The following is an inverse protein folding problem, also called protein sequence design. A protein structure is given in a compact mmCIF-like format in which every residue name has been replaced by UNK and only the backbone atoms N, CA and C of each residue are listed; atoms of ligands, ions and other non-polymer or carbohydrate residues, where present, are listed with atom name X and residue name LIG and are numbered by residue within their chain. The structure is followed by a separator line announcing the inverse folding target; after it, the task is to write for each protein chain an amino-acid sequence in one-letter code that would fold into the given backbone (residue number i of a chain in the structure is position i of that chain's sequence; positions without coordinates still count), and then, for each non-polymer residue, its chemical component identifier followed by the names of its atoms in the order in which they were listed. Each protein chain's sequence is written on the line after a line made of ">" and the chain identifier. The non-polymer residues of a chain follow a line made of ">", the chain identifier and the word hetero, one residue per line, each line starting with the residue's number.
data_IF_452799858901
#
_entry.id   IF_452799858901
#
_cell.length_a   1.000
_cell.length_b   1.000
_cell.length_c   1.000
_cell.angle_alpha   90.00
_cell.angle_beta   90.00
_cell.angle_gamma   90.00
#
_symmetry.space_group_name_H-M   'P 1'
#
loop_
_entity.id
_entity.type
_entity.pdbx_description
1 polymer ?
#
# COMPACT_ATOMS: atom_id res chain seq x y z
N UNK A 1 -46.71 11.87 66.44
CA UNK A 1 -45.74 12.81 65.59
C UNK A 1 -44.98 12.08 64.77
N UNK A 2 -44.18 11.25 65.33
CA UNK A 2 -42.61 10.52 64.20
C UNK A 2 -43.51 10.01 63.01
N UNK A 3 -44.83 9.01 63.54
CA UNK A 3 -45.35 8.28 62.23
C UNK A 3 -46.07 9.01 61.20
N UNK A 4 -46.87 10.02 61.46
CA UNK A 4 -47.33 10.70 60.59
C UNK A 4 -46.07 11.39 59.65
N UNK A 5 -44.84 11.62 59.68
CA UNK A 5 -43.80 12.35 59.03
C UNK A 5 -43.22 11.33 57.84
N UNK A 6 -43.78 9.81 58.21
CA UNK A 6 -42.83 9.14 57.46
C UNK A 6 -43.49 8.97 56.44
N UNK A 7 -44.91 8.64 56.10
CA UNK A 7 -45.84 9.05 55.58
C UNK A 7 -45.83 9.78 54.11
N UNK A 8 -45.63 11.18 54.74
CA UNK A 8 -45.57 12.27 53.89
C UNK A 8 -44.64 12.03 53.16
N UNK A 9 -43.22 11.49 53.34
CA UNK A 9 -41.88 11.34 53.01
C UNK A 9 -42.34 10.22 51.90
N UNK A 10 -43.05 9.09 51.96
CA UNK A 10 -43.19 8.11 51.20
C UNK A 10 -43.89 9.10 49.47
N UNK A 11 -45.14 9.48 49.84
CA UNK A 11 -45.66 9.91 49.20
C UNK A 11 -45.20 11.17 48.05
N UNK A 12 -44.34 12.11 48.59
CA UNK A 12 -43.37 12.94 47.94
C UNK A 12 -42.46 12.04 46.67
N UNK A 13 -41.95 10.68 47.09
CA UNK A 13 -41.34 10.17 46.14
C UNK A 13 -41.83 9.33 44.99
N UNK A 14 -43.29 9.14 45.56
CA UNK A 14 -44.11 8.37 44.20
C UNK A 14 -44.40 9.61 42.77
N UNK A 15 -44.54 11.45 43.41
CA UNK A 15 -44.74 11.66 42.32
C UNK A 15 -43.74 12.66 41.02
N UNK A 16 -42.33 12.21 41.48
CA UNK A 16 -41.45 12.63 40.64
C UNK A 16 -40.74 11.74 39.91
N UNK A 17 -42.02 11.23 39.77
CA UNK A 17 -41.32 9.65 38.44
C UNK A 17 -42.51 9.48 37.32
N UNK A 18 -42.95 11.04 36.70
CA UNK A 18 -44.15 10.89 35.79
C UNK A 18 -43.41 12.49 34.67
N UNK A 19 -42.36 12.91 34.79
CA UNK A 19 -41.94 13.98 34.07
C UNK A 19 -40.54 13.96 33.61
N UNK A 20 -40.51 12.79 32.33
CA UNK A 20 -39.34 12.52 31.86
C UNK A 20 -39.87 11.71 30.66
N UNK A 21 -40.76 11.63 29.74
CA UNK A 21 -41.21 10.81 28.87
C UNK A 21 -41.09 11.83 27.92
N UNK A 22 -39.80 12.59 27.29
CA UNK A 22 -38.99 12.19 25.90
C UNK A 22 -38.95 11.01 25.57
N UNK A 23 -39.52 10.36 24.57
CA UNK A 23 -39.13 9.58 23.93
C UNK A 23 -38.23 10.52 23.06
N UNK A 24 -36.70 10.54 23.59
CA UNK A 24 -35.43 10.41 22.50
C UNK A 24 -35.71 8.79 21.45
N UNK A 25 -36.27 8.97 20.66
CA UNK A 25 -36.21 8.05 19.68
C UNK A 25 -34.78 8.02 19.32
N UNK A 26 -34.24 7.39 20.17
CA UNK A 26 -33.05 6.85 19.03
C UNK A 26 -33.20 6.26 17.80
N UNK A 27 -32.78 7.06 16.72
CA UNK A 27 -32.99 7.06 15.24
C UNK A 27 -31.92 5.62 15.24
N UNK A 28 -32.93 4.72 14.91
CA UNK A 28 -32.65 3.15 14.84
C UNK A 28 -31.83 2.92 13.16
N UNK A 29 -30.91 3.78 12.83
CA UNK A 29 -30.05 3.97 11.63
C UNK A 29 -28.59 4.32 12.24
N UNK A 30 -28.52 4.61 13.78
CA UNK A 30 -26.86 4.32 13.74
C UNK A 30 -26.58 2.73 14.35
N UNK A 31 -26.20 2.11 13.31
CA UNK A 31 -25.86 0.73 13.65
C UNK A 31 -24.45 0.76 14.22
N UNK A 32 -23.86 0.27 15.35
CA UNK A 32 -22.65 0.74 15.85
C UNK A 32 -21.38 0.49 14.24
N UNK A 33 -20.51 0.92 13.96
CA UNK A 33 -19.85 1.14 12.93
C UNK A 33 -18.66 -0.50 13.28
N UNK A 34 -18.19 -1.02 12.16
CA UNK A 34 -17.63 -2.33 12.00
C UNK A 34 -15.92 -1.47 12.40
N UNK A 35 -15.40 -1.82 13.18
CA UNK A 35 -14.02 -1.08 13.51
C UNK A 35 -13.29 -2.34 12.55
N UNK A 36 -12.21 -1.70 12.14
CA UNK A 36 -11.32 -2.00 10.46
C UNK A 36 -10.04 -1.67 11.09
N UNK A 37 -8.62 -1.99 11.73
CA UNK A 37 -7.42 -2.03 11.65
C UNK A 37 -6.74 -2.06 9.85
N UNK A 38 -6.09 -0.93 9.40
CA UNK A 38 -5.46 -1.08 8.38
C UNK A 38 -3.97 -0.34 8.38
N UNK A 39 -2.96 -1.15 8.00
CA UNK A 39 -1.63 -1.02 8.42
C UNK A 39 -1.16 -0.65 7.13
N UNK A 40 -0.04 0.49 7.03
CA UNK A 40 0.94 0.83 5.92
C UNK A 40 1.73 -0.10 5.88
N UNK A 41 2.73 0.08 4.62
CA UNK A 41 3.81 -0.52 4.18
C UNK A 41 4.78 0.62 4.96
N UNK A 42 4.84 1.65 4.74
CA UNK A 42 5.45 2.91 5.32
C UNK A 42 5.08 4.23 5.73
N UNK A 43 5.79 5.62 5.68
CA UNK A 43 5.18 6.30 6.44
C UNK A 43 3.84 7.13 4.94
N UNK A 44 3.31 7.64 5.30
CA UNK A 44 2.00 8.23 4.43
C UNK A 44 2.72 8.55 3.11
N UNK A 45 2.39 8.29 2.15
CA UNK A 45 3.15 8.82 0.60
C UNK A 45 1.82 8.80 -0.28
N UNK A 46 1.74 8.49 -1.67
CA UNK A 46 0.59 9.40 -2.70
C UNK A 46 0.18 7.72 -2.85
N UNK A 47 0.97 6.67 -2.71
CA UNK A 47 0.29 5.46 -2.76
C UNK A 47 -0.77 4.99 -1.45
N UNK A 48 -1.00 5.58 -0.56
CA UNK A 48 -2.32 5.45 0.38
C UNK A 48 -3.25 6.52 0.21
N UNK A 49 -3.35 7.45 -1.18
CA UNK A 49 -4.62 8.51 -1.19
C UNK A 49 -5.33 7.98 -1.23
N UNK A 50 -5.49 6.86 -1.79
CA UNK A 50 -6.80 6.51 -1.67
C UNK A 50 -7.71 5.98 -0.61
N UNK A 51 -6.60 5.29 0.03
CA UNK A 51 -7.45 5.05 1.32
C UNK A 51 -7.70 6.66 2.24
N UNK A 52 -6.91 7.57 2.25
CA UNK A 52 -7.39 8.89 2.91
C UNK A 52 -8.69 9.42 2.43
N UNK A 53 -8.76 9.55 1.08
CA UNK A 53 -9.86 10.07 0.36
C UNK A 53 -10.98 9.37 1.06
N UNK A 54 -10.77 7.61 0.66
CA UNK A 54 -12.19 7.31 1.26
C UNK A 54 -12.84 7.52 2.71
N UNK A 55 -11.40 7.77 3.79
CA UNK A 55 -11.67 8.27 5.24
C UNK A 55 -12.60 9.21 5.11
N UNK A 56 -11.85 10.72 4.45
CA UNK A 56 -12.57 12.02 4.22
C UNK A 56 -13.79 12.07 3.81
N UNK A 57 -14.08 11.36 2.69
CA UNK A 57 -15.43 11.68 2.28
C UNK A 57 -16.10 10.75 2.92
N UNK A 58 -16.14 10.06 3.95
CA UNK A 58 -17.33 8.99 4.49
C UNK A 58 -17.14 7.99 3.64
N UNK A 59 -16.82 7.64 2.97
CA UNK A 59 -16.62 6.19 1.84
C UNK A 59 -16.94 5.02 2.69
N UNK A 60 -16.42 4.74 3.69
CA UNK A 60 -16.01 3.78 4.90
C UNK A 60 -17.47 3.96 5.59
N UNK A 61 -17.39 5.08 6.46
CA UNK A 61 -18.65 5.15 7.15
C UNK A 61 -20.10 4.63 6.50
N UNK A 62 -20.29 5.06 5.05
CA UNK A 62 -21.14 4.39 4.55
C UNK A 62 -21.79 3.37 4.01
N UNK A 63 -20.50 2.78 4.27
CA UNK A 63 -20.51 1.13 4.16
C UNK A 63 -20.73 0.56 5.47
N UNK A 64 -20.52 1.53 6.86
CA UNK A 64 -20.77 1.01 8.11
C UNK A 64 -19.74 0.72 8.52
N UNK A 65 -18.34 0.87 8.31
CA UNK A 65 -16.98 0.84 8.87
C UNK A 65 -16.76 2.02 9.05
N UNK A 66 -15.17 1.84 10.20
CA UNK A 66 -14.73 2.78 10.78
C UNK A 66 -13.23 2.49 10.99
N UNK A 67 -12.68 2.88 9.85
CA UNK A 67 -10.92 2.50 9.50
C UNK A 67 -10.47 3.25 10.50
N UNK A 68 -9.29 2.52 11.10
CA UNK A 68 -8.19 2.93 11.74
C UNK A 68 -6.87 2.85 11.03
N UNK A 69 -6.52 3.49 10.65
CA UNK A 69 -5.10 3.53 9.85
C UNK A 69 -4.05 3.51 10.91
N UNK A 70 -3.03 2.48 10.86
CA UNK A 70 -1.68 2.28 12.05
C UNK A 70 -0.52 2.14 10.81
N UNK A 71 0.69 2.40 11.64
CA UNK A 71 1.91 2.46 11.13
C UNK A 71 2.16 1.19 11.16
N UNK A 72 3.39 0.68 10.21
CA UNK A 72 3.95 -1.02 10.40
C UNK A 72 4.80 -0.95 10.71
N UNK A 73 4.19 -2.30 11.89
CA UNK A 73 5.68 -2.63 12.89
C UNK A 73 6.69 -3.19 12.37
N UNK A 74 8.25 -3.54 13.19
CA UNK A 74 9.07 -3.89 13.11
C UNK A 74 9.25 -4.90 12.21
N UNK A 75 8.23 -6.00 11.88
CA UNK A 75 7.90 -7.18 11.43
C UNK A 75 7.30 -6.92 10.04
N UNK A 76 6.52 -5.97 9.84
CA UNK A 76 6.12 -5.89 8.67
C UNK A 76 4.85 -5.57 8.75
N UNK A 77 4.21 -5.53 7.07
CA UNK A 77 2.40 -5.09 7.62
C UNK A 77 1.83 -6.63 7.07
N UNK A 78 2.65 -7.73 6.88
CA UNK A 78 2.61 -9.02 6.82
C UNK A 78 2.43 -9.86 7.97
N UNK A 79 2.93 -9.53 8.80
CA UNK A 79 2.61 -10.41 9.97
C UNK A 79 1.45 -9.84 11.04
N UNK A 80 1.51 -8.02 10.74
CA UNK A 80 0.27 -7.57 11.90
C UNK A 80 -0.85 -8.08 10.83
N UNK A 81 -0.96 -8.40 9.73
CA UNK A 81 -2.16 -8.97 8.67
C UNK A 81 -2.60 -10.40 9.38
N UNK A 82 -1.25 -11.28 9.02
CA UNK A 82 -1.51 -12.71 8.96
C UNK A 82 -1.86 -13.46 10.66
N UNK A 83 -1.38 -11.96 11.67
CA UNK A 83 -1.76 -12.16 13.20
C UNK A 83 -3.14 -12.16 13.16
N UNK A 84 -3.97 -11.23 12.52
CA UNK A 84 -5.60 -11.26 12.89
C UNK A 84 -5.66 -9.91 13.50
N UNK A 85 -4.15 -9.32 13.79
CA UNK A 85 -4.70 -7.73 14.67
C UNK A 85 -4.77 -6.50 13.86
N UNK A 86 -4.12 -6.52 12.20
CA UNK A 86 -5.00 -5.82 11.41
C UNK A 86 -6.00 -7.05 10.20
N UNK A 87 -6.78 -5.89 9.93
CA UNK A 87 -7.63 -6.90 9.22
C UNK A 87 -6.99 -6.41 7.46
N UNK A 88 -6.77 -5.41 7.10
CA UNK A 88 -6.61 -4.99 5.84
C UNK A 88 -4.87 -4.38 6.24
N UNK A 89 -3.92 -4.15 4.95
CA UNK A 89 -2.52 -3.66 4.98
C UNK A 89 -2.03 -3.46 3.70
N UNK A 90 -1.24 -2.66 3.50
CA UNK A 90 -0.13 -2.66 2.16
C UNK A 90 0.65 -3.18 2.05
N UNK A 91 1.35 -4.38 1.16
CA UNK A 91 2.30 -5.17 0.96
C UNK A 91 3.10 -5.03 -0.38
N UNK A 92 3.69 -6.11 -0.68
CA UNK A 92 4.36 -6.06 -2.08
C UNK A 92 4.02 -7.16 -2.31
N UNK A 93 4.01 -7.88 -3.46
CA UNK A 93 4.03 -9.11 -4.14
C UNK A 93 4.88 -10.01 -3.95
N UNK A 94 6.78 -9.87 -4.02
CA UNK A 94 7.64 -10.09 -3.15
C UNK A 94 7.76 -10.25 -2.34
N UNK A 95 7.18 -9.45 -1.36
CA UNK A 95 7.02 -9.22 0.28
C UNK A 95 6.15 -10.84 0.95
N UNK A 96 5.34 -10.84 0.44
CA UNK A 96 4.24 -12.11 0.25
C UNK A 96 4.95 -13.12 0.12
N UNK A 97 5.66 -13.42 -1.12
CA UNK A 97 6.04 -14.75 -1.19
C UNK A 97 6.54 -15.51 0.20
N UNK A 98 7.51 -15.09 0.69
CA UNK A 98 7.81 -15.80 1.83
C UNK A 98 7.05 -16.40 2.89
N UNK A 99 5.93 -15.58 3.01
CA UNK A 99 5.28 -15.23 3.87
C UNK A 99 3.98 -17.16 3.35
N UNK A 100 4.03 -17.35 2.12
CA UNK A 100 3.15 -18.08 1.48
C UNK A 100 3.81 -19.71 1.58
N UNK A 101 4.61 -19.40 2.13
CA UNK A 101 6.00 -21.04 2.09
C UNK A 101 5.97 -20.93 3.36
N UNK A 102 6.44 -22.95 3.43
CA UNK A 102 6.47 -23.34 4.50
C UNK A 102 5.40 -24.21 5.30
N UNK A 103 5.58 -24.27 6.45
CA UNK A 103 4.94 -25.37 7.46
C UNK A 103 3.26 -25.02 7.78
N UNK A 104 3.90 -23.76 8.05
CA UNK A 104 2.94 -22.61 9.05
C UNK A 104 2.74 -21.45 7.98
N UNK A 105 2.26 -21.12 6.57
CA UNK A 105 2.08 -20.20 6.15
C UNK A 105 1.18 -19.00 6.76
N UNK A 106 1.75 -17.85 6.45
CA UNK A 106 0.28 -16.51 6.99
C UNK A 106 -0.36 -16.59 6.35
N UNK A 107 -1.52 -16.54 6.75
CA UNK A 107 -3.06 -16.66 6.19
C UNK A 107 -3.01 -14.98 6.14
N UNK A 108 -2.38 -14.87 4.28
CA UNK A 108 -3.42 -13.54 4.17
C UNK A 108 -3.18 -13.83 2.58
N UNK A 109 -4.13 -12.84 1.96
CA UNK A 109 -4.37 -12.90 0.74
C UNK A 109 -4.38 -11.23 -0.11
N UNK A 110 -3.50 -10.75 -1.01
CA UNK A 110 -3.65 -10.02 -2.10
C UNK A 110 -4.88 -9.60 -2.54
N UNK A 111 -5.63 -8.36 -2.28
CA UNK A 111 -7.04 -8.60 -2.79
C UNK A 111 -7.21 -7.50 -3.60
N UNK A 112 -6.62 -6.36 -3.90
CA UNK A 112 -6.30 -5.13 -4.65
C UNK A 112 -4.71 -4.43 -4.92
N UNK A 113 -4.71 -4.68 -6.57
CA UNK A 113 -3.71 -3.74 -6.92
C UNK A 113 -3.74 -2.47 -6.72
N UNK A 114 -2.35 -2.18 -5.88
CA UNK A 114 -3.10 -0.14 -5.62
C UNK A 114 -2.28 0.58 -6.69
N UNK A 115 -1.56 -0.07 -7.81
CA UNK A 115 -1.28 0.44 -8.87
C UNK A 115 -1.17 -0.63 -9.57
N UNK A 116 -1.12 -0.40 -11.26
CA UNK A 116 -1.42 -1.57 -12.26
C UNK A 116 0.26 -2.06 -12.60
N UNK A 117 1.28 -1.17 -12.58
CA UNK A 117 2.43 -1.38 -13.03
C UNK A 117 3.50 -1.23 -12.48
N UNK A 118 4.54 -2.41 -12.18
CA UNK A 118 5.96 -1.41 -11.44
C UNK A 118 6.60 -0.51 -11.93
N UNK A 119 6.71 0.60 -11.10
CA UNK A 119 7.24 2.01 -11.22
C UNK A 119 8.64 1.60 -10.93
N UNK A 120 9.20 0.12 -10.86
CA UNK A 120 10.28 0.20 -10.12
C UNK A 120 11.72 0.15 -10.99
N UNK A 121 13.01 0.44 -10.87
CA UNK A 121 13.90 0.94 -11.26
C UNK A 121 15.04 0.94 -11.26
N UNK A 122 16.16 1.79 -11.79
CA UNK A 122 17.80 2.29 -11.11
C UNK A 122 17.25 3.71 -11.32
N UNK A 123 17.87 4.46 -10.46
CA UNK A 123 17.70 6.71 -11.07
C UNK A 123 19.49 6.63 -10.84
N UNK A 124 20.06 7.14 -11.87
CA UNK A 124 21.46 7.66 -11.09
C UNK A 124 21.83 9.37 -11.83
N UNK A 125 22.33 9.82 -12.04
CA UNK A 125 22.88 10.98 -12.08
C UNK A 125 22.65 11.08 -13.89
N UNK A 126 22.14 11.99 -14.67
CA UNK A 126 22.38 11.92 -16.00
C UNK A 126 23.68 12.04 -16.36
N UNK A 127 23.90 11.74 -17.73
CA UNK A 127 25.34 11.46 -17.98
C UNK A 127 26.93 10.92 -17.39
N UNK A 128 26.77 10.04 -16.34
CA UNK A 128 27.44 9.57 -15.49
C UNK A 128 27.74 8.42 -16.41
N UNK A 129 26.49 7.66 -16.96
CA UNK A 129 27.20 6.34 -17.36
C UNK A 129 26.50 5.44 -17.27
N UNK A 130 25.33 5.42 -16.50
CA UNK A 130 24.33 4.49 -16.06
C UNK A 130 23.09 5.20 -16.59
N UNK A 131 23.15 4.69 -17.71
CA UNK A 131 21.42 4.87 -18.43
C UNK A 131 21.04 3.59 -19.03
N UNK A 132 21.42 2.59 -18.50
CA UNK A 132 21.01 1.29 -18.91
C UNK A 132 21.14 0.23 -17.80
N UNK A 133 21.01 -0.64 -18.08
CA UNK A 133 21.52 -2.03 -16.90
C UNK A 133 23.03 -2.40 -17.07
N UNK A 134 23.76 -2.39 -18.13
CA UNK A 134 25.01 -2.31 -18.19
C UNK A 134 26.26 -1.57 -17.81
N UNK A 135 25.15 -0.35 -17.77
CA UNK A 135 26.36 0.87 -17.35
C UNK A 135 26.17 0.26 -15.57
N UNK A 136 25.79 0.03 -15.24
CA UNK A 136 26.03 -0.22 -13.75
C UNK A 136 27.25 -0.81 -13.54
N UNK A 137 28.02 -1.48 -14.89
CA UNK A 137 29.33 -2.14 -14.28
C UNK A 137 30.48 -0.71 -14.27
N UNK A 138 31.25 -1.15 -12.73
CA UNK A 138 32.36 -0.25 -12.38
C UNK A 138 31.24 1.42 -11.88
N UNK A 139 30.05 1.16 -11.19
CA UNK A 139 29.09 2.02 -10.45
C UNK A 139 28.91 1.54 -9.38
N UNK A 140 28.75 2.67 -8.19
CA UNK A 140 28.38 2.23 -7.07
C UNK A 140 26.77 2.08 -6.75
N UNK A 141 26.62 1.07 -6.41
CA UNK A 141 25.39 0.73 -6.67
C UNK A 141 24.73 0.44 -5.06
N UNK A 142 23.91 1.04 -5.16
CA UNK A 142 23.28 1.16 -3.49
C UNK A 142 22.24 0.40 -3.15
N UNK A 143 23.07 -1.12 -2.17
CA UNK A 143 21.91 -2.09 -2.33
C UNK A 143 21.81 -2.33 -1.06
N UNK A 144 20.29 -3.12 -0.78
CA UNK A 144 19.68 -3.43 0.08
C UNK A 144 20.48 -4.84 0.89
N UNK A 145 20.92 -5.51 0.10
CA UNK A 145 21.67 -7.04 0.26
C UNK A 145 20.67 -8.19 0.27
N UNK A 146 19.25 -7.79 -0.35
CA UNK A 146 18.91 -8.87 -0.40
C UNK A 146 18.92 -9.73 -1.87
N UNK A 147 18.73 -11.18 -2.02
CA UNK A 147 18.72 -12.12 -2.75
C UNK A 147 17.61 -11.55 -4.14
N UNK A 148 16.30 -11.55 -3.94
CA UNK A 148 15.99 -10.84 -4.93
C UNK A 148 16.23 -9.58 -5.30
N UNK A 149 16.30 -8.56 -5.29
CA UNK A 149 17.32 -7.38 -5.17
C UNK A 149 18.22 -8.13 -6.65
N UNK A 150 19.39 -8.28 -5.75
CA UNK A 150 20.56 -8.87 -6.97
C UNK A 150 20.17 -9.67 -8.02
N UNK A 151 18.80 -10.82 -7.86
CA UNK A 151 19.13 -11.65 -9.23
C UNK A 151 17.97 -10.55 -10.09
N UNK A 152 17.36 -9.62 -9.81
CA UNK A 152 16.67 -8.41 -10.38
C UNK A 152 17.43 -7.48 -11.39
N UNK A 153 18.72 -7.57 -10.69
CA UNK A 153 19.56 -6.59 -11.24
C UNK A 153 21.02 -7.41 -12.11
N UNK A 154 21.11 -8.48 -11.63
CA UNK A 154 21.97 -9.68 -12.73
C UNK A 154 21.31 -10.27 -13.73
N UNK A 155 19.57 -10.35 -13.76
CA UNK A 155 18.90 -10.17 -15.09
C UNK A 155 18.67 -9.49 -16.24
N UNK A 156 18.42 -8.39 -15.37
CA UNK A 156 18.62 -7.47 -16.68
C UNK A 156 19.98 -6.24 -17.29
N UNK A 157 20.74 -6.98 -16.38
CA UNK A 157 22.25 -6.66 -16.71
C UNK A 157 22.40 -7.74 -18.11
N UNK A 158 22.33 -8.59 -17.50
CA UNK A 158 22.79 -10.18 -18.58
C UNK A 158 21.88 -9.82 -20.04
N UNK A 159 20.69 -9.39 -19.61
CA UNK A 159 19.39 -9.36 -20.98
C UNK A 159 20.51 -7.81 -21.86
N UNK A 160 20.99 -7.19 -21.17
CA UNK A 160 21.70 -6.32 -22.29
C UNK A 160 23.56 -6.76 -22.31
N UNK A 161 23.88 -7.75 -22.14
CA UNK A 161 25.35 -8.91 -21.79
C UNK A 161 26.39 -8.34 -20.92
N UNK A 162 26.05 -7.73 -19.73
CA UNK A 162 26.36 -6.66 -19.07
C UNK A 162 26.81 -7.98 -17.28
N UNK A 163 27.68 -7.62 -16.59
CA UNK A 163 28.43 -8.51 -15.96
C UNK A 163 28.44 -8.14 -14.43
N UNK A 164 27.05 -8.43 -13.91
CA UNK A 164 26.48 -7.96 -12.53
C UNK A 164 27.69 -8.00 -11.53
N UNK A 165 28.70 -8.80 -11.66
CA UNK A 165 29.78 -9.34 -11.10
C UNK A 165 31.28 -7.70 -10.82
N UNK A 166 30.79 -7.09 -11.72
CA UNK A 166 32.01 -5.82 -11.93
C UNK A 166 30.86 -4.44 -11.04
N UNK A 167 29.80 -4.85 -10.46
CA UNK A 167 28.86 -3.54 -10.00
C UNK A 167 29.54 -3.16 -8.59
N UNK A 168 29.57 -2.16 -8.13
CA UNK A 168 30.15 -2.03 -6.64
C UNK A 168 29.00 -1.77 -5.46
N UNK A 169 28.57 -2.74 -5.22
CA UNK A 169 27.75 -3.13 -4.47
C UNK A 169 28.32 -1.97 -2.67
N UNK A 170 27.31 -1.04 -2.71
CA UNK A 170 27.58 -0.33 -1.32
C UNK A 170 26.01 -0.69 -0.19
N UNK A 171 25.82 -1.60 1.06
CA UNK A 171 25.16 -1.65 1.67
C UNK A 171 24.93 -0.46 2.34
N UNK A 172 23.58 -0.05 1.92
CA UNK A 172 22.99 1.36 2.19
C UNK A 172 21.22 1.38 2.44
N UNK A 173 20.58 1.50 3.44
CA UNK A 173 19.60 2.09 3.42
C UNK A 173 19.50 3.56 2.56
N UNK A 174 18.95 4.19 1.53
CA UNK A 174 18.94 5.34 1.28
C UNK A 174 17.86 5.83 1.17
N UNK A 175 17.40 6.73 2.45
CA UNK A 175 15.97 7.50 2.60
C UNK A 175 15.77 8.82 1.81
N UNK A 176 16.83 9.78 1.05
CA UNK A 176 16.77 10.77 0.15
C UNK A 176 17.57 10.56 -0.79
N UNK A 177 17.04 10.27 -1.53
CA UNK A 177 18.25 9.50 -2.88
C UNK A 177 18.44 10.89 -3.56
N UNK A 178 18.08 11.72 -3.37
CA UNK A 178 18.22 12.99 -4.24
C UNK A 178 19.75 13.69 -3.26
N UNK A 179 19.31 13.47 -2.16
CA UNK A 179 20.87 14.52 -1.50
C UNK A 179 22.10 12.55 -2.08
N UNK A 180 21.60 11.74 -1.81
CA UNK A 180 22.79 10.29 -2.00
C UNK A 180 23.14 10.57 -3.46
N UNK A 181 22.53 10.79 -4.24
CA UNK A 181 22.96 11.22 -5.57
C UNK A 181 23.46 12.23 -6.09
N UNK A 182 23.27 13.38 -5.06
CA UNK A 182 23.71 14.74 -5.40
C UNK A 182 25.13 14.95 -5.04
N UNK A 183 25.60 14.00 -3.50
CA UNK A 183 26.91 14.22 -2.92
C UNK A 183 27.59 13.08 -3.81
N UNK A 184 27.27 12.23 -4.46
CA UNK A 184 27.91 11.36 -5.19
C UNK A 184 28.46 9.80 -4.13
N UNK A 185 27.97 9.67 -3.41
CA UNK A 185 28.18 8.67 -2.30
C UNK A 185 27.74 7.61 -2.88
N UNK A 186 26.84 7.45 -3.53
CA UNK A 186 26.13 6.22 -4.96
C UNK A 186 26.35 7.05 -5.92
N UNK A 187 26.26 6.00 -7.01
CA UNK A 187 26.41 6.13 -8.21
C UNK A 187 24.56 5.70 -8.96
N UNK A 188 23.87 5.00 -8.42
CA UNK A 188 22.72 4.19 -9.02
C UNK A 188 22.16 3.80 -7.55
N UNK A 189 20.83 3.50 -7.65
CA UNK A 189 19.76 3.62 -6.45
C UNK A 189 18.37 2.77 -7.04
N UNK A 190 18.12 1.67 -6.58
CA UNK A 190 16.91 1.27 -6.96
C UNK A 190 15.72 2.01 -6.15
N UNK A 191 14.59 2.65 -6.94
CA UNK A 191 13.75 3.28 -6.73
C UNK A 191 12.81 2.79 -7.11
N UNK A 192 11.06 3.59 -6.60
CA UNK A 192 9.68 3.47 -6.92
C UNK A 192 9.86 4.76 -7.51
N UNK A 193 9.77 5.06 -9.24
CA UNK A 193 9.71 6.01 -9.69
C UNK A 193 8.35 7.27 -8.99
N UNK A 194 7.57 6.61 -8.96
CA UNK A 194 6.03 7.59 -8.38
C UNK A 194 6.26 8.36 -7.18
N UNK A 195 7.50 7.95 -6.42
CA UNK A 195 7.97 8.56 -5.88
C UNK A 195 9.41 9.33 -5.55
N UNK A 196 10.12 8.82 -5.22
CA UNK A 196 11.81 9.33 -5.90
C UNK A 196 11.86 9.27 -7.03
N UNK A 197 11.46 8.99 -8.06
CA UNK A 197 11.72 9.62 -9.38
C UNK A 197 11.26 11.41 -9.21
N UNK A 198 10.13 10.92 -9.13
CA UNK A 198 9.39 12.55 -8.89
C UNK A 198 9.92 13.31 -7.71
N UNK A 199 10.68 12.94 -6.94
CA UNK A 199 11.33 13.35 -6.23
C UNK A 199 12.96 14.13 -6.60
N UNK A 200 13.40 13.36 -7.79
CA UNK A 200 14.98 13.60 -8.31
C UNK A 200 13.84 14.86 -9.01
N UNK A 201 12.69 14.86 -10.07
CA UNK A 201 12.47 15.80 -10.70
C UNK A 201 11.97 17.42 -10.18
N UNK A 202 11.30 17.21 -9.06
CA UNK A 202 10.62 18.26 -8.23
C UNK A 202 12.43 19.10 -7.82
N UNK A 203 13.19 18.10 -7.32
CA UNK A 203 14.98 19.10 -7.04
C UNK A 203 14.94 19.38 -8.16
N UNK A 204 14.84 19.29 -9.74
CA UNK A 204 15.77 19.42 -10.69
C UNK A 204 16.95 18.64 -11.09
N UNK A 205 16.69 17.88 -10.22
CA UNK A 205 18.09 17.01 -10.47
C UNK A 205 17.71 15.95 -11.79
N UNK A 206 18.91 16.50 -12.71
CA UNK A 206 18.93 15.40 -13.81
C UNK A 206 19.19 14.17 -13.89
N UNK A 207 18.38 13.51 -14.21
CA UNK A 207 18.36 11.74 -13.81
C UNK A 207 18.28 11.05 -15.25
N UNK A 208 19.24 9.78 -15.24
CA UNK A 208 18.85 8.94 -16.24
C UNK A 208 18.00 7.47 -15.66
N UNK A 209 16.80 7.04 -15.91
CA UNK A 209 16.13 5.96 -15.21
C UNK A 209 15.81 4.97 -16.62
N UNK A 210 15.51 3.67 -15.64
CA UNK A 210 15.11 2.75 -16.29
C UNK A 210 14.69 1.41 -15.17
N UNK A 211 13.61 1.13 -16.02
CA UNK A 211 12.18 0.56 -15.25
C UNK A 211 12.62 -1.07 -15.69
N UNK A 212 12.72 -2.20 -14.49
CA UNK A 212 13.01 -3.00 -14.72
C UNK A 212 11.98 -3.62 -15.90
N UNK A 213 10.65 -3.05 -15.66
CA UNK A 213 9.77 -4.07 -16.42
C UNK A 213 9.50 -3.87 -18.10
N UNK A 214 10.72 -2.27 -18.36
CA UNK A 214 10.56 -2.55 -19.88
C UNK A 214 11.67 -3.22 -20.23
N UNK A 215 12.75 -3.68 -19.66
CA UNK A 215 13.70 -4.84 -19.99
C UNK A 215 12.77 -6.29 -20.00
N UNK A 216 12.57 -6.72 -18.97
CA UNK A 216 11.34 -7.75 -18.96
C UNK A 216 10.52 -7.85 -18.15
N UNK A 217 9.31 -8.18 -19.10
CA UNK A 217 8.23 -8.81 -18.47
C UNK A 217 7.34 -8.99 -17.00
N UNK A 218 8.52 -9.95 -16.33
CA UNK A 218 8.74 -10.52 -15.07
C UNK A 218 8.87 -9.61 -14.47
N UNK A 219 9.64 -8.37 -14.33
CA UNK A 219 9.39 -7.62 -13.25
C UNK A 219 8.41 -6.65 -13.27
N UNK A 220 7.10 -6.44 -14.36
CA UNK A 220 6.18 -6.44 -13.98
C UNK A 220 5.20 -6.20 -12.97
N UNK A 221 5.71 -7.16 -11.85
CA UNK A 221 4.83 -7.79 -10.53
C UNK A 221 4.33 -6.70 -9.87
N UNK A 222 2.84 -7.13 -9.07
CA UNK A 222 2.21 -5.75 -8.35
C UNK A 222 2.70 -5.33 -6.84
N UNK A 223 2.93 -4.08 -7.19
CA UNK A 223 3.91 -3.41 -6.06
C UNK A 223 3.44 -1.99 -5.97
N UNK A 224 2.63 -1.38 -5.64
CA UNK A 224 1.86 -2.48 -3.84
C UNK A 224 0.72 -2.41 -3.97
N UNK A 225 0.28 -3.67 -3.12
CA UNK A 225 -1.59 -4.12 -3.11
C UNK A 225 -1.43 -4.40 -1.77
N UNK A 226 -2.88 -4.34 -1.80
CA UNK A 226 -3.46 -4.68 -0.34
C UNK A 226 -4.00 -5.94 -0.13
N UNK A 227 -3.27 -6.39 1.11
CA UNK A 227 -3.60 -7.37 1.51
C UNK A 227 -4.17 -7.96 2.74
N UNK A 228 -5.28 -8.78 2.82
CA UNK A 228 -6.36 -9.20 3.82
C UNK A 228 -5.55 -10.17 4.76
N UNK A 229 -6.32 -10.80 5.90
CA UNK A 229 -6.18 -11.77 6.79
C UNK A 229 -7.11 -12.07 6.25
N UNK A 230 -7.13 -13.68 5.85
CA UNK A 230 -7.72 -15.11 5.28
C UNK A 230 -8.89 -15.07 6.14
N UNK A 231 -9.16 -15.14 7.84
CA UNK A 231 -9.45 -15.56 9.02
C UNK A 231 -11.27 -14.47 8.76
N UNK A 232 -10.51 -13.18 8.81
CA UNK A 232 -11.50 -11.93 8.48
C UNK A 232 -12.07 -12.36 6.91
N UNK A 233 -11.34 -12.72 6.09
CA UNK A 233 -12.19 -12.79 4.68
C UNK A 233 -13.05 -13.79 4.54
N UNK A 234 -13.19 -14.82 5.29
CA UNK A 234 -14.01 -16.05 5.74
C UNK A 234 -14.97 -15.64 6.35
N UNK A 235 -14.68 -14.90 7.31
CA UNK A 235 -16.09 -14.44 8.59
C UNK A 235 -16.91 -13.76 8.34
N UNK A 236 -16.14 -12.78 7.51
CA UNK A 236 -16.93 -11.22 7.11
C UNK A 236 -16.49 -10.76 5.99
N UNK A 237 -16.84 -11.84 4.90
CA UNK A 237 -17.28 -11.58 3.48
C UNK A 237 -17.90 -10.18 2.98
N UNK A 238 -19.28 -9.98 3.44
CA UNK A 238 -19.83 -8.90 2.81
C UNK A 238 -18.91 -7.98 3.84
N UNK A 239 -18.60 -7.27 4.48
CA UNK A 239 -17.83 -6.03 5.25
C UNK A 239 -16.31 -6.07 4.41
N UNK A 240 -15.99 -6.97 3.78
CA UNK A 240 -14.83 -7.09 3.45
C UNK A 240 -14.89 -6.54 2.06
N UNK A 241 -16.08 -6.85 0.89
CA UNK A 241 -16.45 -6.43 -0.16
C UNK A 241 -16.46 -5.06 0.17
N UNK A 242 -17.41 -4.82 1.00
CA UNK A 242 -17.65 -3.28 1.17
C UNK A 242 -16.68 -2.24 1.69
N UNK A 243 -15.44 -2.80 2.30
CA UNK A 243 -14.50 -2.07 2.69
C UNK A 243 -13.38 -2.04 1.14
N UNK A 244 -13.41 -2.89 0.38
CA UNK A 244 -12.51 -2.84 -1.11
C UNK A 244 -13.70 -2.13 -2.14
N UNK A 245 -14.90 -1.92 -1.93
CA UNK A 245 -15.70 -0.96 -2.70
C UNK A 245 -15.21 0.72 -2.44
N UNK A 246 -14.95 0.62 -1.14
CA UNK A 246 -15.37 1.81 -0.29
C UNK A 246 -14.14 2.18 -1.17
N UNK A 247 -12.67 1.41 -0.65
CA UNK A 247 -11.92 1.62 -0.87
C UNK A 247 -11.07 2.12 -2.60
N UNK A 248 -11.94 1.54 -3.37
CA UNK A 248 -11.94 1.65 -4.39
C UNK A 248 -12.22 3.15 -5.16
N UNK A 249 -13.80 3.60 -4.29
CA UNK A 249 -14.28 4.63 -4.76
C UNK A 249 -13.28 6.00 -4.43
N UNK A 250 -12.18 5.39 -3.56
CA UNK A 250 -11.25 6.61 -2.73
C UNK A 250 -9.89 6.85 -4.07
N UNK A 251 -9.57 5.34 -4.38
CA UNK A 251 -8.65 5.62 -5.77
C UNK A 251 -9.49 6.09 -6.70
N UNK A 252 -10.86 5.84 -7.38
CA UNK A 252 -11.34 7.08 -8.47
C UNK A 252 -11.45 8.45 -8.43
N UNK A 253 -11.65 8.62 -7.11
CA UNK A 253 -12.00 9.85 -6.97
C UNK A 253 -10.30 10.61 -6.91
N UNK A 254 -9.44 9.86 -6.55
CA UNK A 254 -7.56 10.19 -6.58
C UNK A 254 -7.43 10.36 -8.03
N UNK A 255 -8.01 9.30 -9.18
CA UNK A 255 -7.66 9.67 -10.66
C UNK A 255 -8.39 10.90 -10.82
N UNK A 256 -9.83 10.91 -10.74
CA UNK A 256 -10.29 12.24 -11.40
C UNK A 256 -10.11 13.48 -10.85
N UNK A 257 -9.23 13.19 -9.36
CA UNK A 257 -9.76 14.81 -8.71
C UNK A 257 -7.69 14.59 -8.49
N UNK A 258 -6.97 14.53 -8.95
CA UNK A 258 -5.92 13.87 -8.38
C UNK A 258 -4.68 15.15 -7.17
N UNK A 259 -5.31 16.77 -7.74
CA UNK A 259 -5.20 17.37 -6.90
C UNK A 259 -5.86 18.02 -5.07
N UNK A 260 -6.86 17.31 -5.45
CA UNK A 260 -8.06 17.35 -4.25
C UNK A 260 -7.58 16.40 -3.62
N UNK A 261 -6.89 15.18 -4.03
CA UNK A 261 -6.81 14.13 -3.83
C UNK A 261 -5.28 14.47 -2.45
N UNK A 262 -4.52 14.53 -3.08
CA UNK A 262 -3.23 15.29 -2.63
C UNK A 262 -3.43 15.99 -1.42
N UNK A 263 -4.42 17.05 -1.40
CA UNK A 263 -4.62 18.40 -0.46
C UNK A 263 -5.43 17.28 0.97
N UNK A 264 -6.21 16.43 0.54
CA UNK A 264 -6.66 15.48 1.21
C UNK A 264 -5.55 14.70 1.94
N UNK A 265 -4.71 14.06 1.45
CA UNK A 265 -3.60 12.97 1.96
C UNK A 265 -2.88 13.74 2.57
N UNK A 266 -2.44 15.12 2.42
CA UNK A 266 -1.75 16.15 3.48
C UNK A 266 -2.57 17.02 4.45
N UNK A 267 -3.59 16.80 4.21
CA UNK A 267 -4.07 17.33 6.16
C UNK A 267 -4.42 15.87 6.94
N UNK A 268 -4.55 14.62 5.81
CA UNK A 268 -4.46 13.19 7.01
C UNK A 268 -2.87 13.19 7.32
N UNK A 269 -2.07 13.46 6.75
CA UNK A 269 -0.53 13.35 6.94
C UNK A 269 0.38 14.86 7.57
N UNK A 270 0.04 15.72 7.97
CA UNK A 270 0.52 17.14 8.18
C UNK A 270 2.26 17.07 7.81
N UNK A 271 3.34 16.48 8.21
CA UNK A 271 4.12 15.98 7.28
C UNK A 271 4.41 16.01 6.22
N UNK A 272 3.78 15.67 5.26
CA UNK A 272 3.34 15.94 4.02
C UNK A 272 3.99 17.52 3.19
N UNK A 273 3.28 18.19 4.35
CA UNK A 273 2.86 19.77 3.87
C UNK A 273 4.32 20.24 3.81
N UNK A 274 5.77 20.13 4.58
CA UNK A 274 6.84 20.63 4.00
C UNK A 274 7.45 20.33 2.64
N UNK A 275 6.66 19.25 1.90
CA UNK A 275 6.74 18.41 0.49
C UNK A 275 5.98 18.15 -0.84
N UNK A 276 5.28 19.57 -0.24
CA UNK A 276 3.75 19.45 -1.18
C UNK A 276 4.01 19.47 -2.59
N UNK A 277 5.13 19.93 -3.08
CA UNK A 277 5.37 20.19 -4.77
C UNK A 277 5.77 18.51 -5.13
N UNK A 278 6.41 17.60 -4.33
CA UNK A 278 6.59 16.41 -4.54
C UNK A 278 5.11 15.91 -4.56
N UNK A 279 4.44 15.89 -3.47
CA UNK A 279 3.11 15.20 -3.11
C UNK A 279 2.03 15.65 -4.43
N UNK A 280 2.05 16.87 -5.01
CA UNK A 280 0.98 16.92 -6.16
C UNK A 280 1.51 16.59 -7.43
N UNK A 281 3.20 16.41 -7.64
CA UNK A 281 3.69 15.87 -8.38
C UNK A 281 3.44 14.60 -8.68
N UNK A 282 3.45 13.86 -7.54
CA UNK A 282 3.58 12.29 -7.57
C UNK A 282 1.86 11.79 -7.86
N UNK A 283 1.32 12.23 -7.17
CA UNK A 283 -0.43 12.05 -7.28
C UNK A 283 -0.57 12.39 -8.53
N UNK A 284 -0.57 12.94 -9.75
CA UNK A 284 -0.48 13.82 -10.50
C UNK A 284 -0.19 12.44 -11.44
N UNK A 285 1.26 11.81 -11.37
CA UNK A 285 1.66 10.99 -12.16
C UNK A 285 1.13 9.76 -11.66
N UNK A 286 0.41 9.25 -10.30
CA UNK A 286 -0.32 8.00 -9.88
C UNK A 286 -1.43 8.23 -10.49
N UNK A 287 -2.02 9.56 -10.66
CA UNK A 287 -3.39 9.39 -11.38
C UNK A 287 -3.69 8.47 -12.82
N UNK A 288 -2.44 8.27 -13.43
CA UNK A 288 -2.47 7.62 -14.38
C UNK A 288 -1.83 6.40 -14.14
N UNK A 289 -1.56 5.84 -13.21
CA UNK A 289 -0.81 4.39 -12.39
C UNK A 289 -1.78 3.48 -12.05
N UNK A 290 -2.87 4.01 -10.90
CA UNK A 290 -3.69 3.36 -9.93
C UNK A 290 -4.60 2.55 -11.11
N UNK A 291 -4.99 2.35 -12.15
CA UNK A 291 -5.73 1.73 -13.08
C UNK A 291 -5.01 1.42 -13.93
N UNK A 292 -4.48 2.02 -15.15
CA UNK A 292 -3.62 2.28 -16.04
C UNK A 292 -4.41 1.03 -17.32
N UNK A 293 -4.00 0.30 -17.76
CA UNK A 293 -4.97 -0.31 -18.81
C UNK A 293 -5.60 -1.80 -18.39
N UNK A 294 -5.63 -1.66 -16.71
CA UNK A 294 -6.75 -2.45 -16.18
C UNK A 294 -8.14 -2.18 -16.60
N UNK A 295 -9.10 -2.89 -16.38
CA UNK A 295 -10.76 -2.51 -16.54
C UNK A 295 -11.20 -1.88 -15.19
N UNK A 296 -10.74 -2.49 -14.28
CA UNK A 296 -10.88 -1.49 -13.12
C UNK A 296 -9.78 -1.04 -11.82
N UNK A 297 -9.88 -0.61 -11.13
CA UNK A 297 -8.44 -0.47 -10.18
C UNK A 297 -8.67 -1.72 -9.08
N UNK A 298 -7.80 -2.15 -9.58
CA UNK A 298 -7.31 -3.17 -8.12
C UNK A 298 -7.26 -4.47 -8.56
N UNK A 299 -7.11 -4.44 -9.82
CA UNK A 299 -7.55 -5.86 -10.36
C UNK A 299 -6.15 -6.46 -11.07
N UNK A 300 -6.09 -7.72 -10.61
CA UNK A 300 -5.08 -8.86 -10.73
C UNK A 300 -4.82 -9.06 -12.15
N UNK A 301 -4.14 -9.40 -13.00
CA UNK A 301 -3.85 -10.35 -13.85
C UNK A 301 -3.18 -11.70 -13.30
N UNK A 302 -3.68 -12.59 -13.35
CA UNK A 302 -3.57 -14.46 -13.49
C UNK A 302 -2.14 -13.95 -13.85
N UNK A 303 -1.61 -14.62 -15.07
CA UNK A 303 -0.66 -15.04 -15.80
C UNK A 303 0.04 -13.50 -15.64
N UNK A 304 0.24 -12.11 -15.21
CA UNK A 304 1.56 -10.59 -14.68
C UNK A 304 2.02 -11.71 -13.11
N UNK A 305 1.15 -11.99 -12.32
CA UNK A 305 1.06 -12.29 -10.79
C UNK A 305 1.76 -13.58 -11.36
N UNK A 306 1.55 -14.95 -11.81
CA UNK A 306 1.94 -16.18 -11.47
C UNK A 306 3.35 -15.99 -12.23
N UNK A 307 3.58 -15.05 -13.04
CA UNK A 307 5.34 -14.77 -14.25
C UNK A 307 6.59 -14.97 -13.21
N UNK A 308 5.49 -13.80 -12.51
CA UNK A 308 7.14 -13.08 -11.16
C UNK A 308 6.87 -14.68 -10.07
N UNK A 309 6.14 -14.95 -9.73
CA UNK A 309 6.47 -16.57 -8.86
C UNK A 309 6.79 -17.39 -9.10
N UNK A 310 6.79 -17.52 -10.49
CA UNK A 310 7.63 -18.61 -11.12
C UNK A 310 8.87 -18.50 -11.56
N UNK A 311 9.29 -17.27 -11.83
CA UNK A 311 10.50 -16.14 -11.78
C UNK A 311 11.07 -16.82 -10.51
N UNK A 312 11.04 -16.89 -9.11
CA UNK A 312 11.45 -17.04 -7.59
C UNK A 312 11.93 -18.41 -7.73
N UNK A 313 10.81 -18.93 -8.35
CA UNK A 313 10.61 -20.51 -7.94
C UNK A 313 12.29 -20.91 -8.55
N UNK A 314 12.15 -21.07 -10.21
CA UNK A 314 13.53 -20.67 -11.22
C UNK A 314 14.88 -20.32 -10.67
N UNK A 315 14.54 -19.53 -9.80
CA UNK A 315 15.67 -18.64 -9.66
C UNK A 315 16.07 -18.81 -7.99
N UNK A 316 15.31 -20.13 -7.63
CA UNK A 316 15.97 -20.68 -6.15
C UNK A 316 15.83 -19.54 -4.80
N UNK A 317 15.11 -18.58 -5.15
CA UNK A 317 15.18 -17.27 -4.37
C UNK A 317 14.41 -17.05 -3.09
N UNK A 318 13.35 -18.16 -2.80
CA UNK A 318 12.43 -18.60 -1.91
C UNK A 318 13.20 -19.60 -0.61
N UNK A 319 13.25 -19.83 0.29
CA UNK A 319 13.33 -20.59 1.06
C UNK A 319 12.83 -22.31 0.89
N UNK A 320 11.66 -22.29 -0.13
CA UNK A 320 10.54 -23.12 -0.53
C UNK A 320 9.92 -22.84 -2.03
N UNK A 321 8.73 -23.24 -1.97
CA UNK A 321 8.39 -22.82 -3.44
C UNK A 321 7.37 -22.49 -3.21
N UNK A 322 6.81 -21.29 -3.58
CA UNK A 322 5.71 -20.95 -3.75
C UNK A 322 4.66 -21.69 -5.10
N UNK A 323 3.49 -21.75 -5.11
CA UNK A 323 2.97 -22.04 -5.83
C UNK A 323 2.40 -20.42 -6.86
N UNK A 324 2.49 -20.82 -8.33
CA UNK A 324 2.16 -19.93 -8.77
C UNK A 324 1.46 -18.53 -8.40
N UNK A 325 0.03 -19.39 -9.02
CA UNK A 325 -1.49 -18.63 -8.89
C UNK A 325 -1.76 -18.81 -7.69
N UNK A 326 -1.01 -19.07 -6.44
CA UNK A 326 -1.12 -18.51 -4.95
C UNK A 326 -0.91 -16.86 -4.77
N UNK A 327 -1.64 -16.51 -3.31
CA UNK A 327 -1.67 -15.55 -2.50
C UNK A 327 -2.77 -14.10 -3.55
N UNK A 328 -3.22 -14.41 -4.43
CA UNK A 328 -4.08 -13.48 -4.94
C UNK A 328 -5.56 -13.61 -4.94
N UNK A 329 -6.54 -12.87 -5.28
CA UNK A 329 -7.79 -12.75 -5.64
C UNK A 329 -8.27 -11.56 -5.81
N UNK A 330 -9.73 -11.64 -6.97
CA UNK A 330 -10.31 -10.70 -7.34
C UNK A 330 -11.87 -10.57 -6.84
N UNK A 331 -12.18 -11.47 -6.24
CA UNK A 331 -13.57 -11.80 -5.43
C UNK A 331 -13.93 -10.78 -4.70
N UNK A 332 -13.16 -10.08 -4.14
CA UNK A 332 -13.51 -8.78 -3.10
C UNK A 332 -13.86 -7.57 -4.19
N UNK A 333 -13.23 -7.25 -5.61
CA UNK A 333 -13.39 -6.45 -6.16
C UNK A 333 -14.93 -6.31 -6.22
N UNK A 334 -15.13 -4.97 -6.77
CA UNK A 334 -16.91 -4.31 -7.05
C UNK A 334 -17.20 -4.54 -8.68
N UNK A 335 -18.13 -5.20 -8.90
CA UNK A 335 -18.38 -5.30 -10.30
C UNK A 335 -18.13 -3.67 -11.30
N UNK A 336 -17.22 -3.97 -12.44
CA UNK A 336 -17.12 -3.02 -12.89
C UNK A 336 -18.64 -2.35 -13.45
N UNK A 337 -18.98 -0.70 -13.20
CA UNK A 337 -19.56 0.10 -13.07
C UNK A 337 -20.71 -0.29 -12.19
N UNK A 338 -20.67 0.22 -10.90
CA UNK A 338 -21.38 0.53 -10.04
C UNK A 338 -21.22 1.94 -9.15
#
# INVERSE_FOLDING_TARGET
>A
MKKILAILLACAMLLSLSACGGSDEADPAQGQLEEITFVLDWTPNTNHTGLYVAIEKGYFTEAGLNVEVVQPPEGGAEVLVGSGKAQFGVSFQDYIAPGLIGDDPLPITAVAAIIQHNTSGIVSRAGEGVDSPKGLEGHKYATWDLPVEKATIDQVMKAEGGDFSKVELIPSTVTDEVSALQSGSVDAIWIFYAWAGIACEVAELETDYFAFADIDPVFDFYSPVVIANNEYLEQNPESAKAFIAALSRGYEFAIENPKEAADILMEAAPELKSNSDLVYASQEYLADQYTADADRWGEFDEARWSAFFSWLNENNLLEGTVEPTAGFTNDYLPDGNS
#
